data_IF_568557835595
#
_entry.id   IF_568557835595
#
_cell.length_a   1.000
_cell.length_b   1.000
_cell.length_c   1.000
_cell.angle_alpha   90.00
_cell.angle_beta   90.00
_cell.angle_gamma   90.00
#
_symmetry.space_group_name_H-M   'P 1'
#
loop_
_entity.id
_entity.type
_entity.pdbx_description
1 polymer ?
#
# COMPACT_ATOMS: atom_id res chain seq x y z
N UNK A 1 9.68 -12.87 21.54
CA UNK A 1 9.21 -12.08 23.36
C UNK A 1 8.51 -11.14 22.99
N UNK A 2 9.42 -9.79 22.91
CA UNK A 2 9.24 -8.44 22.71
C UNK A 2 8.23 -8.10 21.56
N UNK A 3 8.54 -8.67 20.44
CA UNK A 3 7.47 -8.68 19.19
C UNK A 3 5.81 -8.93 19.19
N UNK A 4 5.99 -9.98 20.07
CA UNK A 4 4.41 -11.00 20.36
C UNK A 4 3.78 -10.20 21.38
N UNK A 5 4.60 -9.40 22.76
CA UNK A 5 3.98 -8.48 23.40
C UNK A 5 3.68 -7.28 22.94
N UNK A 6 3.83 -6.47 22.05
CA UNK A 6 3.77 -5.46 21.25
C UNK A 6 2.20 -5.66 20.01
N UNK A 7 2.71 -6.73 19.73
CA UNK A 7 0.94 -7.35 19.00
C UNK A 7 0.28 -7.63 19.65
N UNK A 8 -0.20 -8.10 20.58
CA UNK A 8 -0.84 -7.98 21.58
C UNK A 8 -1.91 -7.02 22.44
N UNK A 9 -0.54 -6.23 22.56
CA UNK A 9 -0.76 -4.95 23.00
C UNK A 9 -1.65 -4.08 22.47
N UNK A 10 -1.38 -4.28 20.86
CA UNK A 10 -2.10 -3.09 19.55
C UNK A 10 -3.42 -3.69 19.69
N UNK A 11 -3.66 -5.05 19.59
CA UNK A 11 -4.95 -5.68 19.64
C UNK A 11 -5.63 -5.71 18.17
N UNK A 12 -6.96 -6.03 17.68
CA UNK A 12 -7.38 -6.72 16.37
C UNK A 12 -7.08 -5.60 15.39
N UNK A 13 -6.41 -3.95 15.79
CA UNK A 13 -6.49 -3.38 14.56
C UNK A 13 -4.33 -3.61 14.20
N UNK A 14 -3.65 -3.77 15.03
CA UNK A 14 -2.19 -4.62 14.36
C UNK A 14 -2.35 -6.06 14.16
N UNK A 15 -3.75 -7.13 14.20
CA UNK A 15 -3.61 -7.91 13.12
C UNK A 15 -4.19 -7.76 12.27
N UNK A 16 -4.95 -6.95 11.83
CA UNK A 16 -5.47 -6.33 10.36
C UNK A 16 -4.47 -5.78 9.50
N UNK A 17 -3.78 -5.03 10.41
CA UNK A 17 -2.14 -4.58 9.52
C UNK A 17 -1.54 -5.52 9.68
N UNK A 18 -1.01 -6.67 9.74
CA UNK A 18 -0.89 -7.56 9.57
C UNK A 18 -0.88 -8.26 8.57
N UNK A 19 -2.18 -8.93 8.67
CA UNK A 19 -3.11 -9.72 7.36
C UNK A 19 -2.91 -8.32 6.25
N UNK A 20 -2.84 -7.48 5.89
CA UNK A 20 -3.09 -6.19 5.06
C UNK A 20 -1.37 -6.14 4.62
N UNK A 21 -0.37 -6.24 5.13
CA UNK A 21 0.81 -5.89 4.84
C UNK A 21 1.19 -7.23 3.95
N UNK A 22 0.65 -8.50 4.36
CA UNK A 22 1.11 -10.03 4.30
C UNK A 22 0.57 -10.18 2.64
N UNK A 23 -0.71 -9.53 2.83
CA UNK A 23 -1.20 -9.71 1.61
C UNK A 23 -0.60 -8.55 0.01
N UNK A 24 -0.46 -7.20 0.85
CA UNK A 24 0.40 -6.20 0.05
C UNK A 24 2.00 -6.80 -0.45
N UNK A 25 2.48 -7.13 0.69
CA UNK A 25 3.94 -7.68 0.34
C UNK A 25 3.65 -8.98 -1.46
N UNK A 26 3.10 -9.86 -0.71
CA UNK A 26 2.24 -10.83 -1.62
C UNK A 26 2.42 -10.25 -3.61
N UNK A 27 1.73 -9.41 -3.28
CA UNK A 27 1.57 -8.62 -4.68
C UNK A 27 2.73 -7.91 -5.12
N UNK A 28 3.21 -7.28 -4.49
CA UNK A 28 4.57 -6.57 -5.02
C UNK A 28 5.53 -7.23 -5.29
N UNK A 29 5.89 -8.58 -4.24
CA UNK A 29 6.91 -9.41 -4.59
C UNK A 29 6.10 -10.40 -6.12
N UNK A 30 5.11 -10.70 -6.35
CA UNK A 30 4.46 -11.00 -7.97
C UNK A 30 4.64 -10.34 -8.88
N UNK A 31 3.84 -8.36 -8.35
CA UNK A 31 4.27 -7.57 -9.49
C UNK A 31 6.05 -7.80 -9.94
N UNK A 32 6.78 -7.31 -8.80
CA UNK A 32 8.79 -7.56 -8.96
C UNK A 32 9.06 -8.63 -9.70
N UNK A 33 8.22 -10.05 -10.37
CA UNK A 33 8.33 -10.87 -10.72
C UNK A 33 8.17 -10.87 -12.14
N UNK A 34 6.63 -10.60 -11.81
CA UNK A 34 5.95 -10.33 -13.41
C UNK A 34 6.17 -9.37 -14.33
N UNK A 35 6.12 -8.26 -13.80
CA UNK A 35 6.71 -7.00 -14.77
C UNK A 35 7.80 -7.31 -15.80
N UNK A 36 6.98 -7.38 -16.87
CA UNK A 36 8.67 -7.56 -17.91
C UNK A 36 9.42 -6.47 -18.15
N UNK A 37 10.43 -6.83 -18.27
CA UNK A 37 11.91 -6.03 -18.75
C UNK A 37 11.35 -4.62 -19.58
N UNK A 38 11.65 -3.08 -19.48
CA UNK A 38 10.93 -2.38 -20.31
C UNK A 38 11.02 -2.32 -21.69
N UNK A 39 11.98 -3.04 -22.50
CA UNK A 39 11.82 -3.29 -23.72
C UNK A 39 11.54 -4.30 -24.38
N UNK A 40 11.13 -5.95 -23.12
CA UNK A 40 10.56 -6.38 -23.73
C UNK A 40 8.90 -6.25 -24.13
N UNK A 41 8.18 -5.74 -23.12
CA UNK A 41 6.99 -4.94 -22.80
C UNK A 41 6.87 -3.98 -23.99
N UNK A 42 7.68 -2.91 -24.12
CA UNK A 42 7.40 -2.07 -25.72
C UNK A 42 7.31 -3.06 -26.98
N UNK A 43 8.04 -4.12 -27.04
CA UNK A 43 8.23 -5.30 -28.45
C UNK A 43 6.60 -5.67 -28.18
N UNK A 44 6.41 -5.87 -26.99
CA UNK A 44 4.66 -6.86 -26.82
C UNK A 44 3.62 -5.40 -27.08
N UNK A 45 3.53 -4.61 -26.67
CA UNK A 45 2.69 -3.34 -27.17
C UNK A 45 2.77 -3.47 -28.56
N UNK A 46 4.17 -3.08 -29.30
CA UNK A 46 4.58 -2.75 -30.81
C UNK A 46 3.70 -4.12 -31.36
N UNK A 47 3.59 -5.53 -31.04
CA UNK A 47 3.29 -6.69 -31.66
C UNK A 47 1.94 -7.09 -31.85
N UNK A 48 1.39 -6.10 -30.87
CA UNK A 48 -0.54 -5.90 -30.94
C UNK A 48 -0.95 -4.92 -31.26
N UNK A 49 -0.30 -3.74 -31.88
CA UNK A 49 -0.75 -2.44 -32.02
C UNK A 49 -1.11 -2.56 -33.67
N UNK A 50 -2.22 -2.44 -33.92
CA UNK A 50 -2.53 -2.40 -35.25
C UNK A 50 -2.25 -1.08 -35.79
N UNK A 51 -1.33 -0.97 -36.80
CA UNK A 51 -0.65 0.35 -37.17
C UNK A 51 -1.75 1.39 -38.24
N UNK A 52 -2.75 1.28 -38.41
CA UNK A 52 -3.58 1.79 -39.32
C UNK A 52 -4.16 3.00 -38.88
N UNK A 53 -4.09 3.47 -37.64
CA UNK A 53 -4.22 5.07 -36.90
C UNK A 53 -4.07 5.86 -36.24
N UNK A 54 -3.21 6.62 -35.75
CA UNK A 54 -2.55 6.86 -34.61
C UNK A 54 -3.41 7.18 -33.32
N UNK A 55 -4.92 7.49 -33.64
CA UNK A 55 -6.15 7.47 -32.35
C UNK A 55 -5.55 5.85 -31.71
N UNK A 56 -5.98 5.09 -32.75
CA UNK A 56 -6.16 3.40 -32.22
C UNK A 56 -5.03 3.40 -31.50
N UNK A 57 -4.05 3.78 -32.14
CA UNK A 57 -2.67 3.31 -31.62
C UNK A 57 -2.47 3.83 -30.06
N UNK A 58 -2.81 5.10 -29.73
CA UNK A 58 -2.71 5.68 -28.56
C UNK A 58 -3.63 4.94 -27.45
N UNK A 59 -4.82 4.50 -28.03
CA UNK A 59 -5.81 4.28 -26.90
C UNK A 59 -5.10 2.85 -26.86
N UNK A 60 -4.65 1.61 -27.75
CA UNK A 60 -4.45 0.17 -27.88
C UNK A 60 -2.97 0.44 -26.66
N UNK A 61 -1.91 1.60 -26.34
CA UNK A 61 -0.94 1.49 -25.74
C UNK A 61 -1.28 1.79 -24.36
N UNK A 62 -2.37 2.84 -23.82
CA UNK A 62 -3.02 3.32 -23.00
C UNK A 62 -3.75 1.71 -22.32
N UNK A 63 -4.19 1.27 -23.08
CA UNK A 63 -4.90 0.12 -22.55
C UNK A 63 -3.94 -1.15 -22.34
N UNK A 64 -3.29 -1.99 -22.56
CA UNK A 64 -2.51 -2.46 -22.10
C UNK A 64 -1.26 -1.81 -21.28
N UNK A 65 -0.87 -0.05 -21.10
CA UNK A 65 -0.59 -0.15 -20.06
C UNK A 65 -1.84 -0.45 -18.53
N UNK A 66 -2.73 0.43 -18.50
CA UNK A 66 -3.62 -0.30 -17.83
C UNK A 66 -3.98 -1.37 -16.79
N UNK A 67 -3.70 -2.16 -18.22
CA UNK A 67 -4.04 -3.60 -17.55
C UNK A 67 -2.63 -4.28 -16.87
N UNK A 68 -1.77 -3.38 -16.99
CA UNK A 68 -0.47 -3.64 -16.53
C UNK A 68 -0.50 -2.76 -14.58
N UNK A 69 -1.17 -1.80 -14.64
CA UNK A 69 -1.70 -1.20 -13.58
C UNK A 69 -2.94 -2.15 -12.47
N UNK A 70 -3.31 -3.05 -13.06
CA UNK A 70 -4.11 -3.61 -12.08
C UNK A 70 -3.72 -4.61 -11.09
N UNK A 71 -3.97 -4.36 -9.78
CA UNK A 71 -3.36 -4.84 -8.50
C UNK A 71 -2.20 -3.54 -7.94
N UNK A 72 -2.04 -3.05 -8.76
CA UNK A 72 -1.60 -2.20 -7.93
C UNK A 72 -2.07 -0.92 -7.16
N UNK A 73 -3.90 -0.76 -7.78
CA UNK A 73 -4.48 0.00 -6.78
C UNK A 73 -4.72 -0.47 -5.55
N UNK A 74 -4.31 -2.01 -5.60
CA UNK A 74 -4.58 -2.87 -3.62
C UNK A 74 -3.44 -2.40 -3.35
N UNK A 75 -2.35 -2.05 -3.90
CA UNK A 75 -1.05 -1.51 -3.01
C UNK A 75 -0.83 -0.60 -2.29
N UNK A 76 -1.47 0.26 -3.41
CA UNK A 76 -1.89 2.38 -2.89
C UNK A 76 -2.83 1.88 -1.70
N UNK A 77 -4.04 1.05 -2.06
CA UNK A 77 -5.46 1.20 -0.76
C UNK A 77 -4.26 0.73 0.17
N UNK A 78 -3.73 -0.14 0.25
CA UNK A 78 -3.34 -0.59 1.60
C UNK A 78 -2.27 0.79 2.19
N UNK A 79 -1.42 1.33 1.17
CA UNK A 79 -0.58 2.14 1.36
C UNK A 79 -0.97 3.74 2.43
N UNK A 80 -2.46 3.78 1.61
CA UNK A 80 -3.45 4.81 2.31
C UNK A 80 -4.34 4.47 3.59
N UNK A 81 -4.79 3.29 3.60
CA UNK A 81 -5.74 2.72 4.54
C UNK A 81 -4.65 2.67 6.17
N UNK A 82 -3.72 1.82 5.55
CA UNK A 82 -2.98 1.48 6.93
C UNK A 82 -2.84 2.78 8.09
N UNK A 83 -2.15 3.91 7.68
CA UNK A 83 -1.98 5.23 8.87
C UNK A 83 -3.29 5.11 9.63
N UNK A 84 -4.26 5.27 8.71
CA UNK A 84 -5.84 5.80 9.19
C UNK A 84 -6.07 4.48 10.18
N UNK A 85 -6.04 3.37 9.75
CA UNK A 85 -6.44 2.15 10.98
C UNK A 85 -5.60 2.34 12.43
N UNK A 86 -4.19 2.69 11.66
CA UNK A 86 -3.26 2.84 12.82
C UNK A 86 -3.98 4.58 14.11
N UNK A 87 -3.77 5.46 13.37
CA UNK A 87 -4.95 6.48 14.05
C UNK A 87 -6.03 6.03 14.58
N UNK A 88 -7.01 4.91 13.98
CA UNK A 88 -7.93 4.51 14.65
C UNK A 88 -7.90 3.77 15.82
N UNK A 89 -6.42 3.37 15.88
CA UNK A 89 -6.27 2.70 17.01
C UNK A 89 -5.78 3.50 18.46
N UNK A 90 -5.08 4.63 18.10
CA UNK A 90 -5.50 5.94 18.78
C UNK A 90 -6.35 6.62 19.49
N UNK A 91 -7.32 6.23 18.50
CA UNK A 91 -8.35 7.03 18.75
C UNK A 91 -9.25 6.03 20.00
N UNK A 92 -9.17 4.54 20.26
CA UNK A 92 -9.67 4.10 20.56
C UNK A 92 -8.51 3.56 22.27
N UNK A 93 -7.16 3.34 21.92
CA UNK A 93 -6.57 3.50 22.75
C UNK A 93 -6.65 4.54 23.88
N UNK A 94 -6.81 5.70 23.20
CA UNK A 94 -6.82 7.15 24.11
C UNK A 94 -8.54 6.65 25.05
N UNK A 95 -9.27 6.64 24.21
CA UNK A 95 -10.84 6.14 24.59
C UNK A 95 -11.10 5.18 25.78
N UNK A 96 -10.27 3.92 25.96
CA UNK A 96 -10.28 2.90 26.61
C UNK A 96 -9.43 3.60 27.77
N UNK A 97 -8.69 4.42 27.99
CA UNK A 97 -7.97 5.52 29.00
C UNK A 97 -8.95 6.07 30.01
N UNK A 98 -9.46 6.89 29.27
CA UNK A 98 -11.06 7.12 29.68
C UNK A 98 -12.06 6.44 30.45
N UNK A 99 -12.54 5.40 29.82
CA UNK A 99 -13.39 4.51 30.54
C UNK A 99 -12.34 3.86 31.50
N UNK A 100 -11.25 3.55 31.61
CA UNK A 100 -10.79 3.19 32.73
C UNK A 100 -10.67 4.21 34.08
N UNK A 101 -10.57 5.52 33.80
CA UNK A 101 -10.39 6.43 34.69
C UNK A 101 -11.57 6.76 35.14
N UNK A 102 -12.86 6.68 34.35
CA UNK A 102 -14.17 6.49 35.06
C UNK A 102 -14.83 5.87 35.71
N UNK A 103 -13.68 4.30 35.83
CA UNK A 103 -14.28 3.13 36.59
C UNK A 103 -12.99 2.89 37.71
N UNK A 104 -11.88 3.69 37.92
CA UNK A 104 -10.88 3.36 38.76
C UNK A 104 -10.45 4.55 39.58
N UNK A 105 -10.91 6.15 38.79
CA UNK A 105 -10.57 6.94 39.51
C UNK A 105 -9.30 7.26 39.25
N UNK A 106 -8.67 8.62 39.38
CA UNK A 106 -7.19 9.05 38.72
C UNK A 106 -6.25 8.71 39.71
N UNK A 107 -6.58 8.00 41.14
CA UNK A 107 -5.41 7.27 41.53
C UNK A 107 -4.22 6.25 41.06
N UNK A 108 -4.54 5.64 39.77
CA UNK A 108 -3.22 4.95 39.18
C UNK A 108 -2.73 5.13 37.90
N UNK A 109 -2.14 6.17 37.49
CA UNK A 109 -1.76 6.38 36.23
C UNK A 109 -1.35 5.57 35.32
N UNK A 110 -1.01 3.86 35.85
CA UNK A 110 -0.88 3.26 34.53
C UNK A 110 -1.88 2.51 33.91
N UNK A 111 -3.13 2.70 34.50
CA UNK A 111 -4.39 2.44 33.66
C UNK A 111 -4.40 3.74 32.76
N UNK A 112 -3.86 4.44 32.89
CA UNK A 112 -3.84 5.59 31.83
C UNK A 112 -2.63 5.49 30.88
N UNK A 113 -1.19 4.95 31.00
CA UNK A 113 -0.38 4.76 30.47
C UNK A 113 -0.41 3.67 29.51
N UNK A 114 -1.17 2.75 29.80
CA UNK A 114 -1.50 1.40 29.03
C UNK A 114 -2.34 1.90 28.12
N UNK A 115 -3.25 3.15 27.76
CA UNK A 115 -3.84 2.90 26.71
C UNK A 115 -3.26 4.14 25.76
N UNK A 116 -2.79 4.85 26.68
CA UNK A 116 -1.45 5.66 25.31
C UNK A 116 -0.22 4.89 24.70
N UNK A 117 0.00 3.52 25.23
CA UNK A 117 1.08 2.49 24.63
C UNK A 117 0.12 1.94 23.86
N UNK A 118 -1.02 1.52 24.00
CA UNK A 118 -1.64 1.16 22.40
C UNK A 118 -1.58 1.95 21.36
N UNK A 119 -2.05 3.66 21.72
CA UNK A 119 -2.42 4.03 20.90
C UNK A 119 -0.75 4.23 19.94
N UNK A 120 0.15 4.43 20.45
CA UNK A 120 1.53 4.29 19.82
C UNK A 120 1.43 3.44 19.15
N UNK A 121 1.56 1.91 19.87
CA UNK A 121 1.57 1.58 18.98
C UNK A 121 1.12 0.54 17.53
N UNK A 122 -0.63 0.68 17.90
CA UNK A 122 -1.40 0.81 16.46
C UNK A 122 -0.56 2.11 15.43
N UNK A 123 -0.28 3.16 15.90
CA UNK A 123 0.37 4.29 14.63
C UNK A 123 1.62 3.92 14.20
N UNK A 124 2.82 2.95 14.97
CA UNK A 124 4.15 2.90 14.59
C UNK A 124 3.67 1.39 13.58
N UNK A 125 2.82 0.80 13.93
CA UNK A 125 2.41 -0.88 13.03
C UNK A 125 1.82 0.11 11.87
N UNK A 126 0.41 0.68 11.83
CA UNK A 126 0.12 1.49 10.53
C UNK A 126 0.97 2.13 9.62
N UNK A 127 2.31 2.78 10.19
CA UNK A 127 3.68 3.11 9.39
C UNK A 127 3.94 2.37 8.81
N UNK A 128 4.78 1.28 9.74
CA UNK A 128 5.52 0.37 9.44
C UNK A 128 4.70 -0.52 7.77
N UNK A 129 3.42 -0.29 7.74
CA UNK A 129 2.63 -1.35 6.88
C UNK A 129 2.93 0.01 5.56
N UNK A 130 2.27 1.08 5.69
CA UNK A 130 2.13 1.84 5.06
C UNK A 130 3.62 2.50 4.13
N UNK A 131 4.46 2.69 4.56
CA UNK A 131 5.95 3.20 3.79
C UNK A 131 6.21 2.46 3.08
N UNK A 132 6.77 1.06 3.06
CA UNK A 132 6.78 -0.05 2.15
C UNK A 132 5.78 -0.05 0.95
N UNK A 133 4.79 -0.08 0.96
CA UNK A 133 3.58 -0.28 0.39
C UNK A 133 3.62 0.74 -0.64
N UNK A 134 3.54 2.42 -0.05
CA UNK A 134 3.69 3.55 -0.91
C UNK A 134 5.57 3.88 -1.26
N UNK A 135 5.93 3.32 -1.32
CA UNK A 135 7.07 3.44 -1.83
C UNK A 135 7.12 2.14 -3.48
N UNK A 136 6.86 1.11 -2.86
CA UNK A 136 6.40 -0.28 -4.15
C UNK A 136 5.33 0.72 -5.23
N UNK A 137 4.33 1.14 -4.42
CA UNK A 137 3.69 1.70 -5.78
C UNK A 137 4.02 3.15 -6.54
N UNK A 138 4.90 3.91 -5.99
CA UNK A 138 5.00 5.12 -6.82
C UNK A 138 6.41 4.07 -7.32
N UNK A 139 7.33 3.32 -7.33
CA UNK A 139 8.33 2.70 -8.05
C UNK A 139 7.64 2.06 -9.43
N UNK A 140 6.29 1.61 -8.88
CA UNK A 140 5.58 0.73 -9.97
C UNK A 140 4.82 1.61 -11.07
N UNK A 141 4.43 2.72 -10.92
CA UNK A 141 3.63 3.89 -11.40
C UNK A 141 4.54 4.54 -12.30
N UNK A 142 6.06 4.79 -11.73
CA UNK A 142 6.90 5.83 -12.50
C UNK A 142 7.43 4.64 -13.51
N UNK A 143 7.48 3.45 -13.34
CA UNK A 143 8.27 2.57 -14.59
C UNK A 143 6.93 2.37 -15.32
N UNK A 144 5.61 2.44 -15.19
CA UNK A 144 4.85 1.88 -15.90
C UNK A 144 4.87 3.24 -17.42
N UNK A 145 4.80 4.66 -16.37
CA UNK A 145 4.95 5.98 -16.90
C UNK A 145 5.43 5.70 -17.88
N UNK A 146 6.72 5.79 -17.76
CA UNK A 146 8.15 5.52 -18.58
C UNK A 146 8.56 4.54 -19.68
N UNK A 147 7.29 3.30 -19.41
CA UNK A 147 6.84 2.51 -20.54
C UNK A 147 6.14 2.60 -21.65
N UNK A 148 5.20 3.63 -21.08
CA UNK A 148 3.94 4.66 -21.56
C UNK A 148 4.81 5.29 -22.93
N UNK A 149 5.27 6.34 -21.97
CA UNK A 149 5.97 7.41 -22.80
C UNK A 149 6.77 7.01 -23.91
N UNK A 150 7.99 5.93 -23.10
CA UNK A 150 8.96 5.21 -24.64
C UNK A 150 7.83 4.25 -25.44
N UNK A 151 6.62 3.66 -25.36
CA UNK A 151 6.06 3.25 -26.04
C UNK A 151 5.79 4.40 -27.54
N UNK A 152 5.03 5.45 -26.73
CA UNK A 152 4.53 6.44 -27.42
C UNK A 152 5.33 7.43 -28.21
N UNK A 153 6.75 7.24 -27.86
CA UNK A 153 7.63 7.91 -28.26
C UNK A 153 8.29 6.89 -30.09
N UNK A 154 8.19 5.62 -29.97
CA UNK A 154 8.98 4.66 -30.70
C UNK A 154 7.93 3.92 -31.85
N UNK A 155 6.65 4.48 -31.36
CA UNK A 155 5.61 3.77 -32.14
C UNK A 155 4.83 5.03 -33.08
N UNK A 156 4.43 5.76 -32.15
CA UNK A 156 4.17 7.41 -33.28
C UNK A 156 4.99 8.28 -33.76
N UNK A 157 5.99 8.34 -33.48
CA UNK A 157 7.45 8.98 -33.94
C UNK A 157 7.92 8.43 -35.00
N UNK A 158 7.75 7.51 -35.52
CA UNK A 158 8.45 7.09 -36.54
C UNK A 158 7.13 6.89 -37.55
#
# INVERSE_FOLDING_TARGET
MVLMDYIDKGGIIVYILIALNAIGFTIILWKFFTLPRKNAMIERIKSKTDLNSKSTIFSQIEYEVKKLESGLTLIKNIATIAPLLGLLGTVFGVYKSFEAITKSGLGDPTIFSNGIAIALITTIAGLIVAIPHHIAYNHFISMLDAIELKAKKEIVGS
#
